data_IF_321368470110
#
_entry.id   IF_321368470110
#
_cell.length_a   1.000
_cell.length_b   1.000
_cell.length_c   1.000
_cell.angle_alpha   90.00
_cell.angle_beta   90.00
_cell.angle_gamma   90.00
#
_symmetry.space_group_name_H-M   'P 1'
#
loop_
_entity.id
_entity.type
_entity.pdbx_description
1 polymer ?
#
# COMPACT_ATOMS: atom_id res chain seq x y z
N UNK A 1 -40.37 -14.95 9.87
CA UNK A 1 -39.19 -14.70 10.70
C UNK A 1 -37.97 -15.78 10.12
N UNK A 2 -38.97 -17.30 10.03
CA UNK A 2 -37.83 -18.22 9.30
C UNK A 2 -37.21 -17.35 8.05
N UNK A 3 -37.76 -16.81 7.20
CA UNK A 3 -37.48 -16.41 5.44
C UNK A 3 -36.39 -15.19 5.73
N UNK A 4 -37.00 -14.37 6.57
CA UNK A 4 -35.38 -13.40 7.10
C UNK A 4 -34.41 -13.99 7.86
N UNK A 5 -34.32 -15.16 8.38
CA UNK A 5 -33.01 -15.84 9.01
C UNK A 5 -32.69 -16.14 8.23
N UNK A 6 -33.14 -17.04 6.76
CA UNK A 6 -32.63 -17.81 5.76
C UNK A 6 -32.02 -16.35 4.85
N UNK A 7 -32.80 -15.62 4.33
CA UNK A 7 -31.86 -14.85 4.14
C UNK A 7 -30.92 -13.78 4.14
N UNK A 8 -30.94 -13.54 5.73
CA UNK A 8 -29.54 -13.62 6.38
C UNK A 8 -28.34 -14.46 6.39
N UNK A 9 -28.69 -15.69 6.57
CA UNK A 9 -27.75 -16.89 6.56
C UNK A 9 -27.56 -16.91 5.37
N UNK A 10 -28.12 -16.83 3.86
CA UNK A 10 -27.90 -16.85 2.61
C UNK A 10 -26.95 -15.42 2.37
N UNK A 11 -27.69 -14.46 2.79
CA UNK A 11 -26.45 -13.06 2.50
C UNK A 11 -25.08 -13.60 3.13
N UNK A 12 -25.01 -14.03 4.63
CA UNK A 12 -23.76 -14.22 4.99
C UNK A 12 -23.10 -14.97 4.49
N UNK A 13 -23.12 -16.55 3.71
CA UNK A 13 -22.83 -17.38 3.04
C UNK A 13 -22.27 -17.41 1.56
N UNK A 14 -22.78 -16.41 1.07
CA UNK A 14 -22.29 -15.87 -0.14
C UNK A 14 -22.29 -14.62 -0.98
N UNK A 15 -22.71 -12.95 0.21
CA UNK A 15 -22.25 -11.84 -0.25
C UNK A 15 -21.36 -11.47 1.02
N UNK A 16 -21.42 -11.92 2.54
CA UNK A 16 -20.78 -11.22 3.01
C UNK A 16 -19.62 -11.99 4.15
N UNK A 17 -19.01 -13.35 3.02
CA UNK A 17 -18.21 -14.09 3.74
C UNK A 17 -17.11 -13.57 4.20
N UNK A 18 -16.88 -12.59 4.04
CA UNK A 18 -15.50 -11.51 4.45
C UNK A 18 -15.75 -11.10 6.08
N UNK A 19 -15.16 -11.96 6.78
CA UNK A 19 -15.11 -11.47 8.31
C UNK A 19 -14.59 -9.77 8.50
N UNK A 20 -15.36 -9.26 9.35
CA UNK A 20 -15.14 -8.06 9.69
C UNK A 20 -13.55 -8.34 10.08
N UNK A 21 -13.07 -6.77 9.90
CA UNK A 21 -12.04 -6.27 10.05
C UNK A 21 -11.53 -6.76 11.51
N UNK A 22 -12.08 -6.16 12.75
CA UNK A 22 -12.23 -6.33 13.85
C UNK A 22 -11.92 -7.91 14.00
N UNK A 23 -12.59 -8.81 13.72
CA UNK A 23 -13.00 -10.18 13.98
C UNK A 23 -11.14 -10.87 13.32
N UNK A 24 -10.90 -10.17 12.48
CA UNK A 24 -9.69 -11.00 11.58
C UNK A 24 -8.69 -10.41 13.07
N UNK A 25 -8.87 -9.27 13.42
CA UNK A 25 -7.67 -8.69 14.19
C UNK A 25 -7.84 -9.52 15.71
N UNK A 26 -9.45 -9.76 16.27
CA UNK A 26 -9.36 -10.57 17.31
C UNK A 26 -8.90 -11.94 17.62
N UNK A 27 -9.00 -12.88 15.95
CA UNK A 27 -8.23 -13.98 16.00
C UNK A 27 -6.98 -14.26 15.76
N UNK A 28 -5.86 -12.82 15.42
CA UNK A 28 -4.91 -12.48 15.56
C UNK A 28 -3.84 -12.52 16.67
N UNK A 29 -4.92 -11.89 17.43
CA UNK A 29 -4.39 -11.56 18.87
C UNK A 29 -4.47 -12.67 19.96
N UNK A 30 -5.41 -13.67 19.62
CA UNK A 30 -6.38 -14.83 20.31
C UNK A 30 -4.65 -16.03 20.55
N UNK A 31 -4.73 -16.37 21.73
CA UNK A 31 -3.49 -17.52 22.19
C UNK A 31 -3.93 -18.62 21.53
N UNK A 32 -5.28 -19.21 21.64
CA UNK A 32 -5.64 -20.63 21.61
C UNK A 32 -5.17 -20.37 19.60
N UNK A 33 -6.38 -19.19 18.92
CA UNK A 33 -6.31 -19.16 17.42
C UNK A 33 -4.92 -19.29 17.19
N UNK A 34 -3.62 -18.31 17.60
CA UNK A 34 -1.99 -19.56 17.29
C UNK A 34 -1.78 -20.33 17.48
N UNK A 35 -2.28 -21.13 18.68
CA UNK A 35 -1.50 -22.86 18.39
C UNK A 35 -2.40 -23.22 17.24
N UNK A 36 -3.43 -23.11 16.95
CA UNK A 36 -4.25 -23.66 15.92
C UNK A 36 -3.03 -23.69 14.37
N UNK A 37 -2.39 -22.52 14.36
CA UNK A 37 -1.78 -22.31 12.79
C UNK A 37 -0.78 -23.35 12.96
N UNK A 38 -0.68 -24.15 13.64
CA UNK A 38 0.52 -24.87 13.70
C UNK A 38 0.23 -26.81 13.64
N UNK A 39 -1.30 -26.52 14.18
CA UNK A 39 -1.59 -28.22 14.11
C UNK A 39 -1.91 -29.02 12.81
N UNK A 40 -1.70 -30.21 12.67
CA UNK A 40 -2.11 -31.25 11.36
C UNK A 40 -3.23 -31.70 11.49
N UNK A 41 -3.97 -32.43 10.69
CA UNK A 41 -5.19 -32.91 10.96
C UNK A 41 -6.12 -31.91 11.08
N UNK A 42 -7.51 -32.08 11.32
CA UNK A 42 -8.74 -32.16 11.58
C UNK A 42 -8.78 -31.79 13.27
N UNK A 43 -9.44 -30.51 13.63
CA UNK A 43 -9.07 -29.77 15.39
C UNK A 43 -10.59 -29.50 15.09
N UNK A 44 -10.57 -29.05 16.68
CA UNK A 44 -12.03 -28.35 16.90
C UNK A 44 -11.15 -26.87 17.53
N UNK A 45 -11.56 -25.49 17.21
CA UNK A 45 -11.01 -24.52 17.85
C UNK A 45 -12.07 -23.76 18.42
N UNK A 46 -12.09 -23.22 19.86
CA UNK A 46 -13.44 -22.90 20.79
C UNK A 46 -14.44 -22.07 20.12
N UNK A 47 -15.15 -22.11 20.70
CA UNK A 47 -16.72 -21.21 20.53
C UNK A 47 -16.25 -19.67 21.35
N UNK A 48 -15.40 -19.33 21.63
CA UNK A 48 -14.96 -17.86 22.38
C UNK A 48 -15.49 -16.57 21.42
N UNK A 49 -14.84 -16.85 20.23
CA UNK A 49 -14.95 -15.13 20.01
C UNK A 49 -15.83 -15.20 18.60
N UNK A 50 -16.76 -16.91 18.43
CA UNK A 50 -17.70 -16.71 17.72
C UNK A 50 -18.79 -17.15 18.32
N UNK A 51 -18.91 -17.83 19.48
CA UNK A 51 -20.45 -18.31 19.92
C UNK A 51 -20.60 -19.38 19.65
N UNK A 52 -19.86 -20.34 18.59
CA UNK A 52 -19.98 -21.72 18.05
C UNK A 52 -18.20 -22.47 17.72
N UNK A 53 -18.12 -23.55 17.61
CA UNK A 53 -17.59 -24.31 17.63
C UNK A 53 -17.13 -24.21 15.96
N UNK A 54 -15.52 -24.29 15.82
CA UNK A 54 -15.17 -24.64 14.49
C UNK A 54 -14.31 -25.69 13.93
N UNK A 55 -14.90 -26.90 13.62
CA UNK A 55 -13.77 -27.77 12.75
C UNK A 55 -13.10 -26.91 11.78
N UNK A 56 -11.97 -27.45 12.18
CA UNK A 56 -10.88 -26.58 11.12
C UNK A 56 -9.48 -27.72 10.83
N UNK A 57 -9.22 -27.97 9.51
CA UNK A 57 -8.10 -28.36 9.22
C UNK A 57 -6.78 -27.40 8.41
N UNK A 58 -6.02 -26.95 8.93
CA UNK A 58 -5.06 -26.48 7.61
C UNK A 58 -3.83 -27.37 6.61
N UNK A 59 -3.76 -26.91 5.68
CA UNK A 59 -3.54 -27.41 4.52
C UNK A 59 -2.29 -27.39 4.13
N UNK A 60 -1.39 -28.05 4.37
CA UNK A 60 0.13 -28.10 4.09
C UNK A 60 0.74 -28.84 2.86
N UNK A 61 1.58 -27.95 2.18
CA UNK A 61 1.84 -28.73 1.06
C UNK A 61 3.30 -28.27 1.15
N UNK A 62 4.26 -29.36 1.06
CA UNK A 62 5.95 -29.51 0.93
C UNK A 62 6.33 -28.52 2.30
N UNK A 63 5.66 -29.02 3.35
CA UNK A 63 6.00 -28.17 4.53
C UNK A 63 5.54 -26.91 4.60
N UNK A 64 4.79 -26.33 3.69
CA UNK A 64 4.30 -24.83 3.59
C UNK A 64 2.82 -24.87 3.75
N UNK A 65 2.32 -23.83 4.82
CA UNK A 65 1.01 -23.62 4.81
C UNK A 65 0.45 -22.98 3.71
N UNK A 66 -0.58 -23.73 3.12
CA UNK A 66 -1.86 -23.40 1.73
C UNK A 66 -3.06 -22.74 2.25
N UNK A 67 -3.70 -22.60 3.51
CA UNK A 67 -4.73 -22.04 3.54
C UNK A 67 -5.22 -23.01 4.85
N UNK A 68 -6.37 -22.69 5.01
CA UNK A 68 -7.41 -23.93 6.19
C UNK A 68 -8.68 -24.12 5.63
N UNK A 69 -9.48 -24.74 5.87
CA UNK A 69 -10.94 -25.74 5.30
C UNK A 69 -11.54 -25.30 7.03
N UNK A 70 -12.25 -24.74 7.34
CA UNK A 70 -13.71 -24.40 8.25
C UNK A 70 -15.03 -25.01 7.66
N UNK A 71 -15.41 -25.42 8.70
CA UNK A 71 -16.75 -26.17 9.19
C UNK A 71 -17.31 -25.44 10.33
N UNK A 72 -18.54 -24.48 9.77
CA UNK A 72 -18.77 -23.52 11.62
C UNK A 72 -19.76 -24.61 12.17
N UNK A 73 -19.84 -24.45 13.66
CA UNK A 73 -21.15 -25.33 14.38
C UNK A 73 -22.14 -24.70 14.13
N UNK A 74 -23.25 -24.58 13.56
CA UNK A 74 -24.43 -23.72 12.91
C UNK A 74 -25.41 -24.44 14.06
N UNK A 75 -25.52 -25.37 13.38
CA UNK A 75 -27.30 -26.13 13.35
C UNK A 75 -26.94 -27.83 13.68
N UNK A 76 -26.21 -28.51 13.68
CA UNK A 76 -25.69 -29.39 13.89
C UNK A 76 -24.36 -29.66 14.28
N UNK A 77 -24.22 -30.46 15.49
CA UNK A 77 -23.21 -30.35 15.89
C UNK A 77 -22.25 -31.49 15.55
N UNK A 78 -20.50 -31.06 15.62
CA UNK A 78 -20.03 -31.37 14.89
C UNK A 78 -19.62 -32.85 15.59
N UNK A 79 -19.44 -34.70 14.48
CA UNK A 79 -19.65 -35.69 15.23
C UNK A 79 -18.28 -36.14 14.78
N UNK A 80 -18.40 -37.06 15.07
CA UNK A 80 -16.48 -38.06 14.66
C UNK A 80 -16.57 -38.10 13.36
N UNK A 81 -17.23 -38.40 12.92
CA UNK A 81 -17.28 -38.71 11.30
C UNK A 81 -16.59 -37.14 10.30
N UNK A 82 -17.17 -36.25 10.82
CA UNK A 82 -17.08 -34.53 10.10
C UNK A 82 -15.55 -34.98 10.41
N UNK A 83 -14.53 -35.31 11.45
CA UNK A 83 -13.33 -35.06 11.36
C UNK A 83 -12.69 -35.49 10.06
N UNK A 84 -12.74 -36.86 9.95
CA UNK A 84 -12.35 -37.51 8.95
C UNK A 84 -13.18 -37.27 7.40
N UNK A 85 -14.23 -37.06 7.13
CA UNK A 85 -14.67 -36.31 6.13
C UNK A 85 -13.67 -35.41 5.68
N UNK A 86 -13.15 -34.18 6.75
CA UNK A 86 -12.44 -33.23 6.99
C UNK A 86 -11.20 -33.30 6.12
N UNK A 87 -10.90 -34.04 6.94
CA UNK A 87 -9.55 -35.14 6.50
C UNK A 87 -9.12 -35.35 5.94
N UNK A 88 -10.15 -36.20 4.83
CA UNK A 88 -10.24 -36.47 3.26
C UNK A 88 -10.13 -35.53 2.41
N UNK A 89 -11.23 -34.48 2.69
CA UNK A 89 -11.63 -33.89 1.54
C UNK A 89 -10.12 -32.60 1.62
N UNK A 90 -9.48 -32.35 2.71
CA UNK A 90 -8.24 -31.57 3.26
C UNK A 90 -7.10 -32.45 2.15
N UNK A 91 -6.93 -33.56 2.68
CA UNK A 91 -6.01 -34.47 1.62
C UNK A 91 -5.86 -33.84 0.10
N UNK A 92 -6.88 -33.98 -0.44
CA UNK A 92 -7.61 -34.14 -1.78
C UNK A 92 -6.99 -32.72 -1.92
N UNK A 93 -7.44 -31.86 -1.73
CA UNK A 93 -7.10 -30.39 -1.67
C UNK A 93 -6.12 -30.16 -1.74
N UNK A 94 -5.10 -30.79 -0.79
CA UNK A 94 -3.44 -30.42 -0.53
C UNK A 94 -2.50 -31.00 -2.26
N UNK A 95 -3.61 -32.32 -2.62
CA UNK A 95 -3.16 -33.31 -3.61
C UNK A 95 -3.33 -32.41 -5.01
N UNK A 96 -4.43 -31.63 -4.71
CA UNK A 96 -4.84 -31.18 -6.23
C UNK A 96 -4.20 -29.45 -6.11
N UNK A 97 -3.68 -28.93 -5.01
CA UNK A 97 -2.86 -27.78 -4.82
C UNK A 97 -1.05 -28.16 -5.12
N UNK A 98 -0.86 -29.53 -4.88
CA UNK A 98 0.68 -30.05 -5.07
C UNK A 98 0.58 -30.05 -6.96
N UNK A 99 -0.12 -31.13 -7.45
CA UNK A 99 -0.54 -31.11 -8.92
C UNK A 99 -0.18 -29.71 -9.14
N UNK A 100 -1.17 -28.48 -9.07
CA UNK A 100 -1.20 -27.54 -9.72
C UNK A 100 0.07 -26.62 -9.62
N UNK A 101 1.01 -26.87 -8.32
CA UNK A 101 2.03 -25.84 -8.22
C UNK A 101 3.11 -26.58 -9.06
N UNK A 102 3.26 -28.13 -9.14
CA UNK A 102 3.97 -28.26 -10.16
C UNK A 102 4.13 -28.18 -11.41
N UNK A 103 2.79 -27.51 -11.92
CA UNK A 103 2.00 -27.32 -13.10
C UNK A 103 2.64 -25.53 -13.99
N UNK A 104 2.33 -24.69 -11.88
CA UNK A 104 2.68 -23.87 -12.67
C UNK A 104 4.15 -23.05 -12.06
N UNK A 105 5.28 -23.84 -11.21
CA UNK A 105 6.22 -23.74 -11.09
C UNK A 105 7.02 -24.08 -12.49
N UNK A 106 6.83 -24.86 -13.20
CA UNK A 106 7.67 -24.74 -14.49
C UNK A 106 7.53 -23.82 -15.80
N UNK A 107 6.20 -23.08 -15.43
CA UNK A 107 5.96 -22.14 -16.30
C UNK A 107 5.66 -19.81 -15.63
N UNK A 108 5.70 -20.34 -14.22
CA UNK A 108 5.70 -18.90 -13.80
C UNK A 108 7.41 -18.87 -12.86
N UNK A 109 7.96 -19.95 -12.81
CA UNK A 109 9.39 -19.58 -12.03
C UNK A 109 10.49 -18.74 -12.75
N UNK A 110 10.24 -18.73 -14.07
CA UNK A 110 11.09 -17.83 -14.86
C UNK A 110 10.94 -16.85 -15.17
N UNK A 111 9.61 -16.42 -15.01
CA UNK A 111 9.00 -14.81 -14.96
C UNK A 111 9.30 -14.17 -13.70
N UNK A 112 9.06 -14.64 -12.36
CA UNK A 112 9.47 -14.54 -11.17
C UNK A 112 10.75 -13.99 -10.94
N UNK A 113 11.59 -15.08 -11.35
CA UNK A 113 12.88 -14.93 -11.56
C UNK A 113 13.74 -13.56 -11.65
N UNK A 114 12.82 -13.71 -13.80
CA UNK A 114 13.48 -12.64 -14.05
C UNK A 114 13.27 -11.01 -13.58
N UNK A 115 11.74 -10.77 -12.88
CA UNK A 115 11.57 -9.52 -12.20
C UNK A 115 11.79 -9.24 -11.11
N UNK A 116 12.56 -10.41 -10.55
CA UNK A 116 12.97 -10.48 -9.07
C UNK A 116 14.53 -9.59 -9.19
N UNK A 117 15.50 -10.30 -10.25
CA UNK A 117 16.56 -10.02 -10.89
C UNK A 117 16.81 -8.37 -11.58
N UNK A 118 14.99 -8.18 -12.20
CA UNK A 118 14.88 -6.74 -13.34
C UNK A 118 14.88 -5.86 -11.91
N UNK A 119 14.04 -6.12 -10.99
CA UNK A 119 14.11 -5.01 -9.86
C UNK A 119 15.30 -4.83 -9.34
N UNK A 120 16.35 -5.82 -8.85
CA UNK A 120 17.79 -5.58 -8.51
C UNK A 120 18.41 -4.95 -8.97
N UNK A 121 18.29 -4.54 -10.18
CA UNK A 121 19.14 -4.00 -11.24
C UNK A 121 20.31 -5.28 -11.49
N UNK A 122 20.29 -5.98 -11.82
CA UNK A 122 20.98 -7.02 -12.08
C UNK A 122 20.89 -7.54 -13.34
N UNK A 123 19.93 -6.93 -13.81
CA UNK A 123 19.36 -7.06 -15.36
C UNK A 123 19.76 -5.79 -15.80
N UNK A 124 20.65 -6.11 -17.06
CA UNK A 124 20.36 -4.86 -18.03
C UNK A 124 20.60 -5.29 -19.23
N UNK A 125 20.35 -6.44 -19.95
CA UNK A 125 20.53 -6.45 -21.02
C UNK A 125 18.95 -6.22 -21.78
N UNK A 126 18.82 -5.83 -22.56
CA UNK A 126 17.79 -5.15 -23.26
C UNK A 126 16.94 -6.46 -24.23
N UNK A 127 17.61 -7.66 -24.72
CA UNK A 127 17.48 -8.79 -24.99
C UNK A 127 16.41 -9.52 -24.09
N UNK A 128 17.06 -9.94 -23.14
CA UNK A 128 16.40 -10.69 -22.09
C UNK A 128 14.98 -9.93 -21.46
N UNK A 129 14.94 -8.61 -21.41
CA UNK A 129 13.72 -7.93 -21.29
C UNK A 129 12.59 -8.12 -22.50
N UNK A 130 12.92 -8.24 -23.60
CA UNK A 130 12.59 -8.62 -24.87
C UNK A 130 11.61 -9.50 -25.12
N UNK A 131 13.09 -10.75 -24.93
CA UNK A 131 12.29 -12.10 -24.53
C UNK A 131 11.31 -12.13 -23.56
N UNK A 132 11.57 -11.56 -22.14
CA UNK A 132 9.86 -11.69 -21.27
C UNK A 132 9.00 -10.90 -22.06
N UNK A 133 9.00 -9.81 -22.35
CA UNK A 133 8.05 -9.48 -23.38
C UNK A 133 6.98 -10.13 -24.05
N UNK A 134 8.06 -10.66 -25.04
CA UNK A 134 7.41 -11.88 -25.51
C UNK A 134 6.35 -12.89 -24.72
N UNK A 135 7.49 -13.88 -24.09
CA UNK A 135 7.14 -14.94 -23.59
C UNK A 135 5.81 -14.14 -22.75
N UNK A 136 5.58 -13.28 -22.28
CA UNK A 136 4.30 -12.64 -21.47
C UNK A 136 3.52 -12.94 -22.55
N UNK A 137 3.33 -12.56 -23.77
CA UNK A 137 2.68 -12.01 -24.85
C UNK A 137 2.49 -10.72 -24.44
N UNK A 138 2.86 -9.76 -23.78
CA UNK A 138 2.91 -8.39 -23.49
C UNK A 138 3.75 -7.36 -24.70
N UNK A 139 3.18 -6.30 -24.39
CA UNK A 139 3.85 -4.67 -25.46
C UNK A 139 4.73 -4.35 -24.75
N UNK A 140 5.65 -3.69 -25.24
CA UNK A 140 6.53 -2.88 -24.28
C UNK A 140 6.22 -1.79 -23.91
N UNK A 141 4.92 -0.98 -24.87
CA UNK A 141 4.46 0.20 -24.95
C UNK A 141 2.74 -0.13 -24.14
N UNK A 142 2.64 -1.27 -23.43
CA UNK A 142 1.07 -1.48 -22.71
C UNK A 142 1.46 -0.45 -21.84
N UNK A 143 -0.09 -0.26 -21.18
CA UNK A 143 -0.14 0.35 -19.47
C UNK A 143 -0.10 -0.82 -18.60
N UNK A 144 0.92 0.02 -18.03
CA UNK A 144 0.96 -0.87 -16.76
C UNK A 144 1.38 -0.37 -14.91
N UNK A 145 1.11 -1.17 -14.34
CA UNK A 145 0.75 -0.61 -12.89
C UNK A 145 1.46 -1.69 -11.91
N UNK A 146 2.73 -1.31 -11.16
CA UNK A 146 3.12 -1.84 -9.91
C UNK A 146 2.51 -1.85 -8.44
N UNK A 147 1.79 -2.73 -7.88
CA UNK A 147 1.69 -3.17 -6.38
C UNK A 147 2.62 -3.53 -5.64
N UNK A 148 2.34 -2.90 -4.46
CA UNK A 148 3.69 -3.58 -3.73
C UNK A 148 2.38 -3.81 -2.67
N UNK A 149 2.67 -4.65 -1.78
CA UNK A 149 1.65 -5.78 -0.44
C UNK A 149 2.59 -5.78 0.10
N UNK A 150 2.81 -5.49 2.00
CA UNK A 150 3.11 -5.98 2.42
C UNK A 150 2.41 -5.92 4.01
N UNK A 151 2.64 -6.81 4.75
CA UNK A 151 1.97 -7.42 6.29
C UNK A 151 1.68 -6.70 7.06
N UNK A 152 1.11 -6.51 8.11
CA UNK A 152 1.42 -5.13 9.50
C UNK A 152 1.81 -5.76 10.22
N UNK A 153 2.18 -7.01 10.34
CA UNK A 153 3.10 -7.07 11.38
C UNK A 153 3.90 -8.77 10.81
N UNK A 154 4.84 -9.18 11.65
CA UNK A 154 5.69 -10.18 11.81
C UNK A 154 5.17 -11.37 11.33
N UNK A 155 4.17 -11.95 10.72
CA UNK A 155 3.58 -13.15 10.18
C UNK A 155 4.47 -13.32 8.75
N UNK A 156 5.62 -13.04 8.70
CA UNK A 156 6.36 -13.30 6.88
C UNK A 156 6.14 -15.18 7.14
N UNK A 157 6.09 -15.99 7.46
CA UNK A 157 5.65 -17.25 7.58
C UNK A 157 4.01 -17.98 6.75
N UNK A 158 3.50 -17.04 7.00
CA UNK A 158 1.67 -17.22 6.33
C UNK A 158 1.62 -16.77 5.14
N UNK A 159 2.07 -15.30 4.88
CA UNK A 159 1.46 -14.59 4.08
C UNK A 159 2.73 -14.87 2.43
N UNK A 160 3.86 -15.31 2.26
CA UNK A 160 4.52 -15.60 1.54
C UNK A 160 4.44 -16.51 0.43
N UNK A 161 3.09 -17.07 1.18
CA UNK A 161 2.67 -18.55 0.28
C UNK A 161 2.58 -18.48 -0.92
N UNK A 162 2.88 -19.58 -2.12
CA UNK A 162 2.47 -19.46 -3.25
C UNK A 162 0.96 -19.54 -3.44
N UNK A 163 0.33 -19.64 -1.99
CA UNK A 163 -1.19 -19.92 -2.12
C UNK A 163 -1.63 -18.28 -2.52
N UNK A 164 -0.97 -17.66 -1.50
CA UNK A 164 -1.39 -16.01 -1.88
C UNK A 164 -0.93 -15.67 -3.22
N UNK A 165 0.15 -15.66 -4.00
CA UNK A 165 0.25 -15.25 -5.23
C UNK A 165 -0.70 -16.28 -6.09
N UNK A 166 -0.84 -17.07 -5.77
CA UNK A 166 -1.93 -17.52 -6.71
C UNK A 166 -3.46 -16.88 -6.58
N UNK A 167 -3.50 -16.64 -5.74
CA UNK A 167 -4.70 -16.14 -5.15
C UNK A 167 -4.98 -14.64 -5.50
N UNK A 168 -4.24 -14.29 -5.59
CA UNK A 168 -4.08 -12.55 -6.29
C UNK A 168 -3.77 -12.98 -7.77
N UNK A 169 -3.28 -13.41 -8.14
CA UNK A 169 -3.09 -13.82 -9.80
C UNK A 169 -4.15 -14.48 -10.25
N UNK A 170 -5.46 -15.05 -9.83
CA UNK A 170 -6.58 -15.68 -9.98
C UNK A 170 -7.78 -14.51 -9.75
N UNK A 171 -7.51 -13.55 -8.84
CA UNK A 171 -8.45 -12.34 -9.07
C UNK A 171 -8.17 -10.79 -10.08
N UNK A 172 -6.48 -11.16 -10.21
CA UNK A 172 -6.19 -10.24 -11.78
C UNK A 172 -4.97 -11.13 -12.60
N UNK A 173 -5.93 -11.49 -13.62
CA UNK A 173 -5.25 -12.88 -14.48
C UNK A 173 -4.51 -11.77 -15.64
N UNK A 174 -4.54 -10.65 -15.50
CA UNK A 174 -3.50 -9.70 -16.26
C UNK A 174 -2.24 -9.42 -15.46
N UNK A 175 -2.04 -9.82 -13.82
CA UNK A 175 -1.04 -9.49 -13.35
C UNK A 175 -0.36 -11.10 -12.94
N UNK A 176 0.91 -10.32 -12.64
CA UNK A 176 1.92 -11.12 -12.31
C UNK A 176 2.75 -11.21 -10.88
N UNK A 177 2.50 -11.62 -9.36
CA UNK A 177 2.34 -12.19 -8.59
C UNK A 177 3.96 -12.72 -7.95
N UNK A 178 4.58 -12.23 -7.44
CA UNK A 178 5.99 -12.97 -7.04
C UNK A 178 6.09 -12.05 -5.64
N UNK A 179 7.60 -13.14 -4.89
CA UNK A 179 8.02 -12.27 -3.46
C UNK A 179 9.10 -11.40 -3.61
N UNK A 180 9.12 -10.54 -3.25
CA UNK A 180 10.66 -9.43 -3.43
C UNK A 180 10.48 -8.65 -2.17
N UNK A 181 11.87 -8.74 -1.43
CA UNK A 181 11.77 -7.94 -0.25
C UNK A 181 10.82 -7.76 1.11
N UNK A 182 10.47 -9.11 1.22
CA UNK A 182 9.57 -9.63 2.42
C UNK A 182 8.34 -8.70 2.05
N UNK A 183 8.58 -8.92 0.89
CA UNK A 183 6.29 -8.70 0.72
C UNK A 183 6.02 -9.20 -0.89
N UNK A 184 4.82 -8.25 -1.11
CA UNK A 184 4.32 -9.11 -2.37
C UNK A 184 4.67 -8.17 -3.50
N UNK A 185 4.98 -8.10 -4.50
CA UNK A 185 5.28 -7.41 -5.80
C UNK A 185 4.23 -8.04 -6.93
N UNK A 186 3.17 -7.35 -7.29
CA UNK A 186 2.10 -7.39 -8.63
C UNK A 186 2.45 -6.30 -9.24
N UNK A 187 3.32 -7.08 -10.40
CA UNK A 187 3.13 -6.23 -12.13
C UNK A 187 1.88 -6.82 -12.86
N UNK A 188 1.15 -5.15 -13.12
CA UNK A 188 0.26 -5.92 -13.87
C UNK A 188 -0.09 -5.32 -15.46
N UNK A 189 -0.69 -6.12 -16.32
CA UNK A 189 -0.93 -5.13 -17.65
C UNK A 189 -2.26 -5.03 -17.74
N UNK A 190 -2.26 -3.55 -17.78
CA UNK A 190 -3.74 -3.08 -17.82
C UNK A 190 -4.46 -2.89 -19.51
N UNK A 191 -3.16 -3.42 -20.33
CA UNK A 191 -3.96 -3.04 -21.87
C UNK A 191 -4.35 -4.71 -22.02
N UNK A 192 -3.64 -5.33 -21.76
CA UNK A 192 -3.79 -7.13 -21.94
C UNK A 192 -5.52 -6.75 -21.57
N UNK A 193 -6.53 -6.38 -20.94
CA UNK A 193 -7.72 -6.59 -20.69
C UNK A 193 -8.65 -5.39 -21.16
N UNK A 194 -7.82 -4.26 -21.10
CA UNK A 194 -8.43 -3.09 -21.14
C UNK A 194 -8.90 -2.90 -19.39
N UNK A 195 -8.46 -3.31 -18.76
CA UNK A 195 -8.76 -3.07 -17.51
C UNK A 195 -8.27 -1.64 -16.50
N UNK A 196 -9.12 -1.25 -15.77
CA UNK A 196 -8.96 0.34 -15.24
C UNK A 196 -8.24 -0.15 -13.77
N UNK A 197 -7.21 0.64 -13.70
CA UNK A 197 -6.52 0.04 -12.01
C UNK A 197 -7.18 0.47 -11.11
N UNK A 198 -8.64 1.47 -10.95
CA UNK A 198 -9.74 1.09 -10.16
C UNK A 198 -10.12 -0.15 -9.29
N UNK A 199 -10.80 -0.96 -10.71
CA UNK A 199 -11.33 -2.44 -10.66
C UNK A 199 -10.38 -2.78 -10.62
N UNK A 200 -9.03 -3.03 -10.58
CA UNK A 200 -8.21 -3.96 -10.26
C UNK A 200 -7.35 -4.00 -8.85
N UNK A 201 -7.46 -2.84 -8.24
CA UNK A 201 -7.47 -2.66 -7.36
C UNK A 201 -8.56 -3.40 -5.89
N UNK A 202 -9.98 -2.80 -6.42
CA UNK A 202 -10.96 -3.70 -5.63
C UNK A 202 -11.15 -4.80 -6.20
N UNK A 203 -10.90 -5.36 -6.82
CA UNK A 203 -10.65 -6.91 -6.46
C UNK A 203 -9.68 -7.61 -5.70
N UNK A 204 -8.78 -6.70 -5.39
CA UNK A 204 -7.63 -7.06 -4.43
C UNK A 204 -7.60 -7.21 -2.67
N UNK A 205 -9.27 -6.21 -2.55
CA UNK A 205 -9.57 -5.82 -1.39
C UNK A 205 -9.65 -6.99 -0.57
N UNK A 206 -10.44 -7.74 -0.93
CA UNK A 206 -10.79 -8.89 0.00
C UNK A 206 -9.36 -9.46 0.70
N UNK A 207 -8.58 -9.71 -0.13
CA UNK A 207 -7.44 -10.33 -0.34
C UNK A 207 -6.53 -9.33 0.67
N UNK A 208 -6.76 -7.78 0.88
CA UNK A 208 -5.81 -7.41 1.27
C UNK A 208 -6.55 -7.08 2.66
N UNK A 209 -8.06 -7.20 3.05
CA UNK A 209 -8.57 -7.22 4.32
C UNK A 209 -8.44 -8.61 4.73
N UNK A 210 -8.25 -9.67 4.69
CA UNK A 210 -8.15 -10.64 5.05
C UNK A 210 -6.67 -11.31 5.68
N UNK A 211 -5.84 -10.93 4.72
CA UNK A 211 -4.02 -10.97 4.91
C UNK A 211 -3.78 -9.86 5.80
N UNK A 212 -4.76 -8.63 6.28
CA UNK A 212 -4.16 -7.75 6.96
C UNK A 212 -2.70 -6.71 6.45
N UNK A 213 -3.04 -7.03 5.02
CA UNK A 213 -1.86 -6.14 3.96
C UNK A 213 -2.02 -4.82 3.86
N UNK A 214 -0.91 -3.76 3.77
CA UNK A 214 -1.22 -2.42 3.23
C UNK A 214 -0.68 -2.79 1.83
N UNK A 215 -1.23 -1.73 0.72
CA UNK A 215 -0.56 -1.48 -0.48
C UNK A 215 -0.35 -0.83 -0.89
N UNK A 216 0.80 -0.14 -1.76
CA UNK A 216 1.26 1.02 -1.87
C UNK A 216 0.97 0.35 -3.71
N UNK A 217 0.66 1.57 -4.60
CA UNK A 217 0.02 1.37 -5.83
C UNK A 217 0.95 2.64 -7.04
N UNK A 218 1.58 2.25 -7.88
CA UNK A 218 1.88 3.06 -8.73
C UNK A 218 0.93 4.12 -9.49
N UNK A 219 2.09 5.19 -9.81
CA UNK A 219 0.95 5.77 -11.47
C UNK A 219 0.86 4.76 -12.17
N UNK A 220 -0.11 5.07 -13.40
CA UNK A 220 0.08 4.38 -14.13
C UNK A 220 1.35 4.90 -15.74
N UNK A 221 1.99 3.88 -16.42
CA UNK A 221 3.22 4.41 -17.14
C UNK A 221 2.91 3.35 -18.37
N UNK A 222 3.36 3.96 -19.85
CA UNK A 222 3.54 3.12 -20.35
C UNK A 222 5.20 2.95 -21.06
N UNK A 223 5.82 2.19 -20.45
CA UNK A 223 6.58 1.36 -21.04
C UNK A 223 7.12 0.55 -20.16
N UNK A 224 7.35 -0.71 -20.43
CA UNK A 224 8.07 -2.43 -19.73
C UNK A 224 9.05 -1.60 -19.27
N UNK A 225 10.27 -0.98 -19.80
CA UNK A 225 11.29 -0.40 -19.40
C UNK A 225 11.23 0.35 -17.51
N UNK A 226 10.26 1.09 -17.63
CA UNK A 226 10.11 1.66 -16.18
C UNK A 226 9.34 0.88 -15.17
N UNK A 227 9.11 -0.25 -14.80
CA UNK A 227 8.35 -0.93 -14.05
C UNK A 227 9.60 -0.84 -12.72
N UNK A 228 10.80 -0.76 -12.89
CA UNK A 228 11.74 -0.42 -11.59
C UNK A 228 11.73 0.72 -11.03
N UNK A 229 11.29 1.56 -11.83
CA UNK A 229 10.69 3.14 -11.55
C UNK A 229 9.23 2.62 -10.75
N UNK A 230 8.00 2.36 -10.91
CA UNK A 230 6.75 1.71 -10.49
C UNK A 230 6.94 1.38 -9.52
N UNK A 231 7.85 -0.08 -9.04
CA UNK A 231 8.34 -0.50 -8.19
C UNK A 231 8.28 0.25 -6.65
N UNK A 232 9.55 1.09 -7.20
CA UNK A 232 10.13 2.60 -6.43
C UNK A 232 9.11 3.57 -6.12
N UNK A 233 8.02 3.83 -6.71
CA UNK A 233 6.46 4.24 -6.88
C UNK A 233 5.74 3.97 -5.46
N UNK A 234 5.51 2.74 -5.81
CA UNK A 234 4.77 1.81 -5.05
C UNK A 234 5.28 1.53 -3.63
N UNK A 235 6.48 1.33 -3.70
CA UNK A 235 6.79 1.19 -1.93
C UNK A 235 7.34 2.72 -1.28
N UNK A 236 7.64 3.61 -2.26
CA UNK A 236 7.48 5.03 -1.74
C UNK A 236 5.94 5.72 -0.79
N UNK A 237 5.11 5.44 -2.04
CA UNK A 237 3.20 5.55 -1.74
C UNK A 237 3.39 5.05 -0.50
N UNK A 238 3.29 3.42 -0.05
CA UNK A 238 3.14 2.74 0.88
C UNK A 238 3.99 3.07 2.17
N UNK A 239 4.82 3.96 2.02
CA UNK A 239 6.32 4.41 3.07
C UNK A 239 5.91 5.41 4.20
N UNK A 240 5.36 6.71 3.05
CA UNK A 240 4.83 7.61 3.15
C UNK A 240 3.12 7.98 3.48
N UNK A 241 2.28 6.79 3.24
CA UNK A 241 0.65 6.37 3.43
C UNK A 241 0.68 6.15 4.84
N UNK A 242 1.74 4.92 4.67
CA UNK A 242 1.74 4.15 5.93
C UNK A 242 2.06 5.49 7.46
N UNK A 243 2.65 7.15 7.13
CA UNK A 243 3.16 7.98 8.04
C UNK A 243 1.78 8.53 8.39
N UNK A 244 1.11 9.09 7.07
CA UNK A 244 0.04 9.85 7.27
C UNK A 244 -1.01 9.71 7.45
N UNK A 245 -1.33 8.43 7.26
CA UNK A 245 -2.82 7.41 7.19
C UNK A 245 -2.59 6.19 7.80
N UNK A 246 -2.53 6.07 8.88
CA UNK A 246 -1.89 4.59 9.75
C UNK A 246 -3.06 3.55 9.09
N UNK A 247 -4.14 3.95 9.37
CA UNK A 247 -5.65 3.21 9.12
C UNK A 247 -6.07 2.98 7.30
N UNK A 248 -5.55 3.46 6.97
CA UNK A 248 -5.98 3.16 5.40
C UNK A 248 -4.76 1.97 5.05
N UNK A 249 -5.57 1.31 3.71
CA UNK A 249 -5.42 0.06 3.56
C UNK A 249 -4.45 0.21 2.04
N UNK A 250 -4.47 0.71 1.21
CA UNK A 250 -4.32 0.86 -0.32
C UNK A 250 -3.83 2.86 -0.18
N UNK A 251 -2.55 2.83 -0.91
CA UNK A 251 -1.70 4.23 -0.77
C UNK A 251 -1.27 4.41 -2.30
N UNK A 252 -1.80 4.81 -3.09
CA UNK A 252 -1.81 5.64 -4.51
C UNK A 252 -0.39 6.55 -4.23
N UNK A 253 0.80 6.69 -5.31
CA UNK A 253 1.78 7.31 -5.32
C UNK A 253 1.38 8.64 -5.66
N UNK A 254 0.60 9.00 -6.36
CA UNK A 254 -0.11 10.59 -6.71
C UNK A 254 -0.67 11.20 -5.82
N UNK A 255 -1.11 10.83 -4.88
CA UNK A 255 -1.21 11.36 -3.45
C UNK A 255 0.32 11.88 -2.64
N UNK A 256 0.91 11.37 -2.45
CA UNK A 256 2.43 11.73 -1.68
C UNK A 256 3.41 12.11 -2.53
N UNK A 257 3.03 12.30 -4.40
CA UNK A 257 4.10 12.72 -4.84
C UNK A 257 4.84 14.21 -4.65
N UNK A 258 4.54 14.71 -3.92
CA UNK A 258 5.07 16.35 -3.27
C UNK A 258 6.21 15.74 -2.17
N UNK A 259 5.57 15.11 -1.16
CA UNK A 259 6.12 14.25 0.03
C UNK A 259 7.30 13.31 -0.46
N UNK A 260 7.15 12.43 -1.84
CA UNK A 260 8.20 12.13 -2.51
C UNK A 260 9.06 12.89 -2.61
N UNK A 261 8.51 13.73 -3.76
CA UNK A 261 9.90 15.02 -4.74
C UNK A 261 10.48 15.75 -3.42
N UNK A 262 9.94 16.09 -2.61
CA UNK A 262 10.77 16.75 -1.02
C UNK A 262 11.71 15.50 -0.21
N UNK A 263 11.02 14.35 0.15
CA UNK A 263 12.30 13.63 0.36
C UNK A 263 13.52 13.02 -0.70
N UNK A 264 13.51 13.11 -1.57
CA UNK A 264 14.60 13.10 -2.47
C UNK A 264 15.40 14.06 -2.33
N UNK A 265 14.71 15.50 -2.17
CA UNK A 265 15.71 16.67 -2.02
C UNK A 265 16.25 16.44 -0.37
N UNK A 266 15.74 16.38 0.12
CA UNK A 266 16.07 16.04 1.93
C UNK A 266 16.95 14.87 2.16
N UNK A 267 17.23 13.69 1.18
CA UNK A 267 17.93 12.41 1.37
C UNK A 267 19.74 12.77 0.96
N UNK A 268 19.81 14.13 -0.12
CA UNK A 268 20.87 14.51 -0.88
C UNK A 268 21.54 15.35 0.12
N UNK A 269 21.04 16.20 0.72
CA UNK A 269 21.17 17.90 1.27
C UNK A 269 20.36 17.70 2.45
N UNK A 270 20.69 18.34 3.65
CA UNK A 270 19.74 18.64 4.66
C UNK A 270 19.06 19.85 4.21
N UNK A 271 17.69 19.08 4.46
CA UNK A 271 17.16 20.68 4.96
C UNK A 271 17.56 21.81 5.15
N UNK A 272 18.58 22.16 6.10
CA UNK A 272 18.61 23.40 6.46
C UNK A 272 19.72 24.28 5.68
N UNK A 273 20.76 23.38 5.15
CA UNK A 273 21.32 23.49 3.89
C UNK A 273 20.56 24.69 3.06
N UNK A 274 19.49 23.69 2.42
CA UNK A 274 18.35 23.94 1.14
C UNK A 274 17.52 25.05 1.60
N UNK A 275 17.16 25.47 2.45
CA UNK A 275 16.38 26.22 3.67
C UNK A 275 17.33 27.25 2.95
N UNK A 276 16.88 28.44 2.60
CA UNK A 276 17.74 29.83 2.05
C UNK A 276 18.30 30.86 2.93
N UNK A 277 18.92 31.12 3.21
CA UNK A 277 19.75 31.93 3.97
C UNK A 277 18.83 33.35 4.32
N UNK A 278 17.93 33.43 3.13
CA UNK A 278 16.59 34.29 3.24
C UNK A 278 15.54 34.28 4.31
N UNK A 279 15.20 32.69 4.59
CA UNK A 279 13.96 32.74 5.36
C UNK A 279 14.75 32.72 6.69
N UNK A 280 15.72 32.40 7.18
CA UNK A 280 16.66 32.49 8.24
C UNK A 280 16.70 34.57 8.46
N UNK A 281 17.03 35.46 7.75
CA UNK A 281 16.86 36.37 7.55
C UNK A 281 15.89 36.92 8.23
N UNK A 282 14.67 36.56 7.69
CA UNK A 282 13.37 36.80 8.43
C UNK A 282 13.34 36.26 9.92
N UNK A 283 13.29 35.05 9.92
CA UNK A 283 13.04 34.58 11.41
C UNK A 283 14.15 35.39 12.54
N UNK A 284 15.38 35.72 11.92
CA UNK A 284 16.12 36.35 12.71
C UNK A 284 15.69 38.15 12.59
N UNK A 285 15.11 38.62 12.03
CA UNK A 285 14.43 40.12 11.73
C UNK A 285 13.44 40.19 12.53
N UNK A 286 12.52 39.05 12.54
CA UNK A 286 11.36 38.59 13.82
C UNK A 286 11.47 38.93 15.11
N UNK A 287 12.65 37.50 15.98
CA UNK A 287 13.02 37.86 16.78
C UNK A 287 13.70 39.36 17.46
N UNK A 288 14.62 39.97 16.39
CA UNK A 288 15.19 41.25 16.88
C UNK A 288 14.02 42.28 17.34
N UNK A 289 12.95 41.97 16.06
CA UNK A 289 11.99 43.48 16.02
C UNK A 289 10.97 43.45 16.64
N UNK A 290 10.46 42.25 17.54
CA UNK A 290 9.26 41.86 17.91
C UNK A 290 7.92 41.52 16.69
N UNK A 291 8.63 41.11 15.18
CA UNK A 291 7.58 41.22 14.14
C UNK A 291 6.93 39.81 13.88
N UNK A 292 6.30 39.78 13.18
CA UNK A 292 5.62 38.30 12.47
C UNK A 292 5.55 38.11 10.66
N UNK A 293 7.42 39.03 10.20
CA UNK A 293 7.15 38.92 8.74
C UNK A 293 6.93 37.39 8.30
N UNK A 294 7.83 36.61 8.84
CA UNK A 294 7.98 35.13 8.54
C UNK A 294 6.77 34.49 8.16
N UNK A 295 6.06 34.46 9.12
CA UNK A 295 4.51 34.39 9.11
C UNK A 295 3.39 34.78 8.18
N UNK A 296 3.33 36.00 7.90
CA UNK A 296 3.03 37.08 7.16
C UNK A 296 3.65 36.65 5.79
N UNK A 297 4.59 36.31 5.25
CA UNK A 297 4.48 35.74 3.95
C UNK A 297 4.24 34.75 3.66
N UNK A 298 4.58 33.46 4.79
CA UNK A 298 3.70 32.03 4.87
C UNK A 298 2.64 31.99 4.55
N UNK A 299 1.68 32.72 5.04
CA UNK A 299 0.04 33.09 4.72
C UNK A 299 -0.33 33.62 3.56
N UNK A 300 0.61 34.30 3.18
CA UNK A 300 0.74 35.22 2.04
C UNK A 300 0.42 34.54 0.50
N UNK A 301 1.38 33.63 0.70
CA UNK A 301 2.32 32.73 -0.25
C UNK A 301 0.68 31.60 -0.42
N UNK A 302 0.25 30.62 0.79
CA UNK A 302 -0.94 29.97 1.02
C UNK A 302 -1.88 30.65 0.48
N UNK A 303 -2.54 31.70 0.58
CA UNK A 303 -3.66 32.14 0.04
C UNK A 303 -3.29 32.85 -1.65
N UNK A 304 -2.26 32.42 -2.19
CA UNK A 304 -1.79 32.68 -3.70
C UNK A 304 -1.99 33.96 -4.15
N UNK A 305 -0.98 35.15 -3.33
CA UNK A 305 -0.86 35.99 -3.04
C UNK A 305 -2.66 36.86 -3.14
N UNK A 306 -3.28 36.59 -2.79
CA UNK A 306 -4.86 37.17 -2.34
C UNK A 306 -4.45 38.15 -0.78
N UNK A 307 -4.37 39.27 -1.38
CA UNK A 307 -4.20 40.50 -0.26
C UNK A 307 -5.13 40.36 1.27
N UNK A 308 -6.65 40.84 0.12
CA UNK A 308 -7.54 40.93 1.02
C UNK A 308 -7.76 39.28 1.90
N UNK A 309 -7.66 38.19 1.79
CA UNK A 309 -7.73 36.73 2.49
C UNK A 309 -6.93 36.82 3.61
N UNK A 310 -5.31 37.78 2.87
CA UNK A 310 -4.29 37.61 3.99
C UNK A 310 -4.19 38.46 5.22
N UNK A 311 -4.71 39.84 4.59
CA UNK A 311 -4.76 40.61 5.96
C UNK A 311 -6.18 40.34 6.71
N UNK A 312 -7.25 39.23 6.16
CA UNK A 312 -8.61 39.22 7.30
C UNK A 312 -7.76 38.14 8.38
N UNK A 313 -6.96 37.50 7.64
CA UNK A 313 -6.73 35.64 8.26
C UNK A 313 -5.13 36.36 9.45
N UNK A 314 -4.47 37.27 9.27
CA UNK A 314 -3.65 38.03 9.91
C UNK A 314 -3.96 38.98 10.65
N UNK A 315 -5.23 38.90 10.75
CA UNK A 315 -6.25 40.45 11.40
C UNK A 315 -5.51 41.86 11.39
N UNK A 316 -4.77 41.89 10.78
CA UNK A 316 -4.35 43.38 9.88
C UNK A 316 -4.77 44.02 8.64
N UNK A 317 -4.44 45.45 9.16
CA UNK A 317 -5.45 45.96 7.73
C UNK A 317 -4.71 45.77 6.60
N UNK A 318 -5.27 46.22 5.20
CA UNK A 318 -4.26 46.14 4.09
C UNK A 318 -2.83 46.42 3.91
N UNK A 319 -3.14 48.00 4.42
CA UNK A 319 -2.00 49.00 3.89
C UNK A 319 -0.81 48.27 5.01
N UNK A 320 -0.97 48.21 6.08
CA UNK A 320 -0.32 47.46 6.89
C UNK A 320 0.43 45.64 6.48
N UNK A 321 -0.31 45.03 5.75
CA UNK A 321 0.14 43.79 4.79
C UNK A 321 1.03 44.29 3.76
N UNK A 322 0.53 45.22 2.93
CA UNK A 322 2.01 45.88 1.67
C UNK A 322 2.86 46.30 2.58
N UNK A 323 3.07 47.09 3.33
CA UNK A 323 4.15 47.73 4.44
C UNK A 323 5.03 46.59 4.80
N UNK A 324 3.92 45.54 5.41
CA UNK A 324 5.11 44.12 5.74
C UNK A 324 5.73 43.57 4.48
N UNK A 325 4.84 43.12 3.37
CA UNK A 325 5.28 42.65 2.23
C UNK A 325 6.68 43.43 1.79
N UNK A 326 6.67 44.82 1.09
CA UNK A 326 7.72 45.51 1.22
C UNK A 326 8.89 45.10 1.72
N UNK A 327 8.81 45.32 3.23
CA UNK A 327 9.48 45.04 3.90
C UNK A 327 10.47 43.54 3.88
N UNK A 328 9.82 42.80 3.44
CA UNK A 328 9.59 41.35 3.57
C UNK A 328 11.00 40.78 2.39
N UNK A 329 10.36 41.58 0.93
CA UNK A 329 11.21 41.63 -0.18
C UNK A 329 12.41 42.81 0.01
N UNK A 330 12.73 43.67 0.49
CA UNK A 330 13.36 44.47 1.02
C UNK A 330 15.01 43.69 2.14
N UNK A 331 13.98 42.69 2.79
CA UNK A 331 14.67 41.82 3.15
C UNK A 331 15.39 40.57 2.91
N UNK A 332 14.98 39.95 2.21
CA UNK A 332 14.99 38.62 1.56
C UNK A 332 15.52 39.13 0.33
N UNK A 333 15.49 40.28 -0.32
CA UNK A 333 15.51 40.11 -1.92
C UNK A 333 15.27 39.51 -2.42
N UNK A 334 14.18 39.09 -2.42
CA UNK A 334 12.76 38.07 -3.13
C UNK A 334 12.11 39.16 -3.97
N UNK A 335 12.25 38.78 -5.42
CA UNK A 335 10.55 39.24 -6.35
C UNK A 335 9.34 38.28 -5.97
N UNK A 336 8.24 39.04 -4.84
CA UNK A 336 7.45 38.16 -5.21
C UNK A 336 6.24 37.89 -6.21
N UNK A 337 6.84 38.84 -7.26
CA UNK A 337 5.97 38.96 -8.43
C UNK A 337 6.28 37.93 -9.22
N UNK A 338 7.93 37.44 -9.02
CA UNK A 338 8.77 36.21 -10.01
C UNK A 338 8.09 35.11 -9.18
N UNK A 339 7.63 34.20 -10.82
CA UNK A 339 6.61 32.88 -9.64
C UNK A 339 7.75 31.71 -9.64
N UNK A 340 9.08 31.91 -10.06
CA UNK A 340 10.45 31.34 -9.63
C UNK A 340 10.87 31.23 -8.25
N UNK A 341 10.74 32.62 -7.58
CA UNK A 341 11.22 32.99 -6.50
C UNK A 341 10.12 32.58 -5.45
N UNK A 342 8.78 32.57 -5.83
CA UNK A 342 7.60 32.56 -5.18
C UNK A 342 7.76 30.40 -4.88
N UNK A 343 7.67 30.00 -5.70
CA UNK A 343 8.04 28.76 -5.62
C UNK A 343 8.77 28.37 -5.06
N UNK A 344 10.03 28.50 -5.29
CA UNK A 344 11.48 28.46 -4.10
C UNK A 344 11.00 28.40 -2.45
N UNK A 345 10.44 29.86 -2.47
CA UNK A 345 9.98 30.13 -0.97
C UNK A 345 8.86 29.16 -0.49
N UNK A 346 8.11 28.72 -1.25
CA UNK A 346 7.27 27.86 -1.19
C UNK A 346 7.59 26.45 -0.52
N UNK A 347 8.64 25.77 -1.56
CA UNK A 347 8.98 24.65 -1.13
C UNK A 347 10.22 24.81 0.18
N UNK A 348 11.00 25.74 0.28
CA UNK A 348 11.56 26.54 1.49
C UNK A 348 10.98 26.09 2.72
N UNK A 349 9.39 26.35 3.25
CA UNK A 349 7.96 26.38 4.17
C UNK A 349 8.36 25.00 4.43
N UNK A 350 7.91 24.00 3.18
CA UNK A 350 7.53 23.05 3.01
C UNK A 350 8.39 21.83 3.43
N UNK A 351 10.01 22.28 3.19
CA UNK A 351 10.72 21.35 3.98
C UNK A 351 10.92 21.49 5.72
N UNK A 352 10.86 22.96 5.89
CA UNK A 352 11.11 23.33 7.28
C UNK A 352 9.71 22.62 8.47
N UNK A 353 8.49 22.64 7.40
CA UNK A 353 7.47 21.97 7.86
C UNK A 353 7.77 20.58 8.32
N UNK A 354 8.19 19.68 7.64
CA UNK A 354 8.67 18.15 7.84
C UNK A 354 9.46 17.87 8.67
N UNK A 355 10.61 18.65 9.04
CA UNK A 355 11.69 18.42 9.90
C UNK A 355 11.10 19.04 11.35
N UNK A 356 10.05 19.63 11.12
CA UNK A 356 9.54 19.56 12.50
C UNK A 356 8.44 18.60 13.04
N UNK A 357 8.36 17.46 12.18
CA UNK A 357 6.84 16.43 12.51
C UNK A 357 8.19 15.40 12.42
N UNK A 358 9.33 15.43 12.18
CA UNK A 358 10.79 14.31 12.47
C UNK A 358 11.38 14.44 13.93
N UNK A 359 11.35 15.38 14.53
CA UNK A 359 11.85 15.63 15.98
C UNK A 359 10.59 15.32 17.29
#
# INVERSE_FOLDING_TARGET
DLHRLIRRQRQMCIRDSIAPLSLIQDFKLDAEYQRTLITHGANIYSEELRGYRILYMNLWVSGNYQGRLCVDELQTEIQPGHFSALEYLGSFIELCIRRHNLFQISMGNDSRQFFTEYLSGKLTELQAVTDQIQYLNWNRHDRYLVLRLETQQQDDRMHSSIATLGHIEAQIPEGLAFTYQQGIVVIVNLSFKHSVSSDVISSLAIILREGLFKMGVSSEFRDFLLIPQGYIQAVSALRLGKKSQSMAWCYHFDAYLLEYMLSQISHQISPELLVSSRLDALQNYDRKNNTELYHTLKVYLEHERNSLQTARELFIHRSSLTYRLERIQKLTKVDLDNPKDRLLLQLCFLLQEKDQTVT
#
